data_IF_359850947522
#
_entry.id   IF_359850947522
#
_cell.length_a   1.000
_cell.length_b   1.000
_cell.length_c   1.000
_cell.angle_alpha   90.00
_cell.angle_beta   90.00
_cell.angle_gamma   90.00
#
_symmetry.space_group_name_H-M   'P 1'
#
loop_
_entity.id
_entity.type
_entity.pdbx_description
1 polymer ?
#
# COMPACT_ATOMS: atom_id res chain seq x y z
N UNK A 1 -23.16 -11.54 8.57
CA UNK A 1 -22.31 -11.08 7.63
C UNK A 1 -21.31 -10.50 8.66
N UNK A 2 -19.90 -11.15 7.92
CA UNK A 2 -18.71 -10.90 8.15
C UNK A 2 -18.18 -9.19 7.91
N UNK A 3 -18.07 -8.40 9.53
CA UNK A 3 -17.58 -7.16 9.51
C UNK A 3 -16.47 -7.06 8.56
N UNK A 4 -16.44 -6.38 7.17
CA UNK A 4 -15.44 -5.98 6.22
C UNK A 4 -15.07 -4.90 6.50
N UNK A 5 -14.65 -4.83 7.63
CA UNK A 5 -14.35 -3.08 8.08
C UNK A 5 -12.41 -3.46 8.81
N UNK A 6 -12.40 -4.55 9.33
CA UNK A 6 -10.86 -4.45 9.83
C UNK A 6 -9.74 -4.79 8.95
N UNK A 7 -10.24 -6.03 8.81
CA UNK A 7 -8.88 -6.96 7.87
C UNK A 7 -8.07 -5.68 6.33
N UNK A 8 -8.97 -4.69 5.72
CA UNK A 8 -8.65 -3.64 4.79
C UNK A 8 -7.09 -2.51 5.25
N UNK A 9 -6.66 -3.06 6.34
CA UNK A 9 -5.41 -1.75 6.51
C UNK A 9 -4.55 -2.48 7.74
N UNK A 10 -4.29 -3.91 7.76
CA UNK A 10 -3.03 -4.38 8.41
C UNK A 10 -2.03 -3.98 7.38
N UNK A 11 -0.53 -3.88 8.12
CA UNK A 11 0.77 -3.60 7.21
C UNK A 11 0.63 -4.78 6.05
N UNK A 12 0.34 -5.83 6.04
CA UNK A 12 0.83 -6.60 4.89
C UNK A 12 -0.43 -6.15 3.85
N UNK A 13 -1.25 -5.84 3.73
CA UNK A 13 -2.21 -5.51 2.52
C UNK A 13 -1.56 -4.08 2.08
N UNK A 14 -1.08 -3.43 2.99
CA UNK A 14 -0.04 -2.14 2.24
C UNK A 14 0.86 -2.45 1.71
N UNK A 15 2.10 -3.60 1.89
CA UNK A 15 2.69 -3.71 1.10
C UNK A 15 2.06 -4.44 0.25
N UNK A 16 1.82 -5.80 0.27
CA UNK A 16 0.83 -6.05 -1.00
C UNK A 16 0.59 -4.71 -2.47
N UNK A 17 -0.31 -4.24 -2.11
CA UNK A 17 -0.75 -3.01 -2.76
C UNK A 17 1.17 -2.19 -3.38
N UNK A 18 1.72 -2.07 -2.42
CA UNK A 18 2.92 -1.27 -2.70
C UNK A 18 3.60 -1.86 -3.61
N UNK A 19 3.08 -3.39 -3.48
CA UNK A 19 4.35 -4.09 -4.77
C UNK A 19 3.73 -4.50 -5.96
N UNK A 20 2.12 -4.18 -5.78
CA UNK A 20 1.39 -4.75 -6.75
C UNK A 20 1.32 -3.04 -7.97
N UNK A 21 1.46 -2.04 -6.83
CA UNK A 21 1.66 -0.83 -7.83
C UNK A 21 3.35 -0.82 -8.42
N UNK A 22 4.08 -0.96 -7.79
CA UNK A 22 5.33 -0.66 -8.75
C UNK A 22 5.52 -1.90 -9.97
N UNK A 23 4.47 -3.02 -9.97
CA UNK A 23 4.74 -3.99 -10.73
C UNK A 23 3.66 -3.57 -11.99
N UNK A 24 2.88 -2.67 -11.82
CA UNK A 24 2.06 -1.97 -12.80
C UNK A 24 2.75 -0.50 -13.35
N UNK A 25 3.73 -0.05 -12.61
CA UNK A 25 4.66 1.17 -12.81
C UNK A 25 5.98 0.59 -13.55
N UNK A 26 6.10 -0.52 -13.82
CA UNK A 26 6.99 -0.97 -14.59
C UNK A 26 6.76 -1.62 -16.15
N UNK A 27 5.18 -1.97 -16.04
CA UNK A 27 4.70 -2.32 -16.97
C UNK A 27 4.22 -1.26 -18.30
N UNK A 28 3.82 0.44 -17.48
CA UNK A 28 3.54 1.80 -17.81
C UNK A 28 4.46 1.67 -18.39
N UNK A 29 4.06 2.79 -20.14
CA UNK A 29 5.33 3.04 -21.10
C UNK A 29 4.96 4.19 -21.12
N UNK A 30 4.05 4.82 -20.48
CA UNK A 30 4.09 6.95 -20.26
C UNK A 30 4.13 6.98 -19.11
N UNK A 31 5.21 8.11 -19.12
CA UNK A 31 6.47 8.46 -18.10
C UNK A 31 5.29 9.27 -16.90
N UNK A 32 4.67 10.04 -17.29
CA UNK A 32 3.95 10.57 -15.88
C UNK A 32 3.02 9.79 -15.12
N UNK A 33 2.03 8.46 -16.04
CA UNK A 33 1.79 7.25 -15.38
C UNK A 33 2.62 6.66 -14.67
N UNK A 34 3.90 6.19 -15.03
CA UNK A 34 4.48 5.75 -13.99
C UNK A 34 5.34 5.84 -13.27
N UNK A 35 5.39 7.68 -13.31
CA UNK A 35 5.53 8.73 -11.93
C UNK A 35 4.30 8.77 -10.98
N UNK A 36 3.20 9.15 -11.23
CA UNK A 36 1.87 8.78 -10.49
C UNK A 36 1.57 7.36 -9.72
N UNK A 37 1.83 6.31 -10.01
CA UNK A 37 2.06 4.76 -9.79
C UNK A 37 2.77 4.59 -9.17
N UNK A 38 4.17 5.20 -9.35
CA UNK A 38 5.31 5.40 -8.38
C UNK A 38 5.04 6.00 -6.96
N UNK A 39 4.53 7.19 -6.78
CA UNK A 39 4.12 7.98 -5.93
C UNK A 39 3.01 7.01 -4.88
N UNK A 40 2.08 6.70 -5.89
CA UNK A 40 0.89 5.64 -4.96
C UNK A 40 1.19 4.63 -4.35
N UNK A 41 2.30 3.73 -4.94
CA UNK A 41 3.43 2.67 -4.55
C UNK A 41 4.09 3.16 -3.56
N UNK A 42 4.32 4.32 -3.18
CA UNK A 42 5.21 4.74 -2.04
C UNK A 42 4.61 5.30 -1.26
N UNK A 43 2.96 5.67 -1.34
CA UNK A 43 1.64 6.07 -0.22
C UNK A 43 1.81 4.86 0.65
N UNK A 44 1.73 3.96 -0.33
CA UNK A 44 0.97 2.44 0.30
C UNK A 44 1.98 1.84 1.37
N UNK A 45 2.81 2.15 0.82
CA UNK A 45 4.30 1.53 2.11
C UNK A 45 4.46 2.63 3.27
N UNK A 46 3.85 3.73 2.87
CA UNK A 46 4.57 4.82 4.54
C UNK A 46 2.64 4.22 5.08
N UNK A 47 1.62 3.80 4.28
CA UNK A 47 0.75 3.47 4.99
C UNK A 47 0.65 1.69 5.90
N UNK A 48 2.02 1.31 5.33
CA UNK A 48 2.10 -0.36 6.01
C UNK A 48 2.83 0.01 6.85
N UNK A 49 4.08 0.80 6.65
CA UNK A 49 5.02 1.87 8.28
C UNK A 49 4.01 2.80 9.42
N UNK A 50 3.18 3.23 9.17
CA UNK A 50 2.20 3.69 10.14
C UNK A 50 1.23 2.49 10.51
N UNK A 51 0.54 1.30 9.80
CA UNK A 51 -0.27 0.35 10.47
C UNK A 51 0.93 -0.44 11.45
N UNK A 52 1.95 -1.11 11.13
CA UNK A 52 2.83 -1.07 12.19
C UNK A 52 3.14 -0.55 13.71
N UNK A 53 3.49 1.06 13.12
CA UNK A 53 3.62 1.09 14.33
C UNK A 53 2.09 1.52 15.24
N UNK A 54 0.86 1.74 14.48
CA UNK A 54 -0.48 1.51 15.09
C UNK A 54 -0.25 0.15 16.35
N UNK A 55 -0.31 -0.96 15.51
CA UNK A 55 -0.12 -1.74 16.00
C UNK A 55 0.73 -2.49 17.40
N UNK A 56 1.72 -1.68 17.49
CA UNK A 56 2.67 -1.50 18.33
C UNK A 56 2.69 -0.81 19.51
N UNK A 57 1.38 0.31 19.40
CA UNK A 57 0.97 1.56 20.24
C UNK A 57 -0.90 0.73 20.93
N UNK A 58 -0.92 0.11 20.80
CA UNK A 58 -2.19 -1.20 21.18
C UNK A 58 -1.55 -2.57 22.51
N UNK A 59 -0.31 -2.40 22.36
CA UNK A 59 0.45 -3.62 23.43
C UNK A 59 0.83 -3.23 24.79
#
# INVERSE_FOLDING_TARGET
MADKGDGLRTPQYWQDRAREARTLAYLVRDQAAKDGIGRAARMYEDFAKRAVKGEDAEK
#
